data_IF_210231787267
#
_entry.id   IF_210231787267
#
_cell.length_a   1.000
_cell.length_b   1.000
_cell.length_c   1.000
_cell.angle_alpha   90.00
_cell.angle_beta   90.00
_cell.angle_gamma   90.00
#
_symmetry.space_group_name_H-M   'P 1'
#
loop_
_entity.id
_entity.type
_entity.pdbx_description
1 polymer ?
#
# COMPACT_ATOMS: atom_id res chain seq x y z
N UNK A 1 -92.67 9.34 -18.08
CA UNK A 1 -91.90 9.87 -18.81
C UNK A 1 -90.91 10.80 -17.06
N UNK A 2 -90.50 10.39 -16.57
CA UNK A 2 -88.73 10.69 -16.80
C UNK A 2 -88.28 11.64 -16.08
N UNK A 3 -87.59 12.30 -15.40
CA UNK A 3 -86.99 13.17 -15.00
C UNK A 3 -86.75 12.74 -13.79
N UNK A 4 -84.68 12.16 -13.92
CA UNK A 4 -83.60 12.77 -14.05
C UNK A 4 -83.12 13.67 -12.09
N UNK A 5 -82.07 11.80 -11.64
CA UNK A 5 -80.94 12.45 -10.89
C UNK A 5 -80.32 13.33 -11.15
N UNK A 6 -79.25 14.08 -10.04
CA UNK A 6 -78.35 14.81 -10.21
C UNK A 6 -77.24 14.16 -8.88
N UNK A 7 -76.47 13.39 -9.70
CA UNK A 7 -75.23 12.99 -8.88
C UNK A 7 -74.24 13.70 -8.80
N UNK A 8 -74.26 14.20 -7.46
CA UNK A 8 -72.75 14.78 -6.91
C UNK A 8 -71.79 14.17 -7.27
N UNK A 9 -70.40 14.56 -7.85
CA UNK A 9 -69.38 13.50 -8.39
C UNK A 9 -68.62 14.24 -7.30
N UNK A 10 -67.98 13.67 -6.43
CA UNK A 10 -67.00 13.93 -4.73
C UNK A 10 -65.77 13.78 -6.02
N UNK A 11 -64.53 14.89 -6.02
CA UNK A 11 -63.81 15.00 -6.64
C UNK A 11 -62.27 14.52 -5.68
N UNK A 12 -62.43 13.06 -5.04
CA UNK A 12 -60.30 12.84 -4.71
C UNK A 12 -59.63 13.42 -5.13
N UNK A 13 -59.17 14.53 -4.28
CA UNK A 13 -58.20 14.90 -4.40
C UNK A 13 -56.99 14.13 -3.98
N UNK A 14 -56.69 13.30 -4.86
CA UNK A 14 -54.94 12.66 -3.99
C UNK A 14 -53.95 13.03 -3.54
N UNK A 15 -53.26 13.40 -2.41
CA UNK A 15 -52.44 14.03 -2.25
C UNK A 15 -51.54 13.24 -2.22
N UNK A 16 -50.48 13.65 -2.97
CA UNK A 16 -48.82 12.94 -3.25
C UNK A 16 -48.76 12.38 -1.91
N UNK A 17 -48.50 11.05 -1.61
CA UNK A 17 -47.43 10.55 -0.45
C UNK A 17 -46.47 11.10 -1.24
N UNK A 18 -45.72 11.71 0.05
CA UNK A 18 -44.42 11.77 -0.15
C UNK A 18 -43.12 10.57 0.52
N UNK A 19 -43.61 9.79 -0.45
CA UNK A 19 -42.51 8.31 -0.35
C UNK A 19 -41.40 9.32 -0.16
N UNK A 20 -40.29 9.17 0.66
CA UNK A 20 -38.96 9.62 0.60
C UNK A 20 -38.27 8.99 -0.36
N UNK A 21 -37.18 9.30 -0.67
CA UNK A 21 -36.50 8.50 -1.88
C UNK A 21 -35.50 7.46 -0.95
N UNK A 22 -36.14 6.17 -1.80
CA UNK A 22 -35.27 5.17 -1.44
C UNK A 22 -34.13 5.12 -1.35
N UNK A 23 -33.07 4.60 -0.44
CA UNK A 23 -31.26 5.41 -1.19
C UNK A 23 -30.76 3.50 -0.13
N UNK A 24 -30.44 3.49 -1.20
CA UNK A 24 -28.79 1.72 -0.29
C UNK A 24 -27.56 2.73 0.03
N UNK A 25 -27.28 1.85 1.12
CA UNK A 25 -25.56 2.09 1.62
C UNK A 25 -24.11 1.77 0.55
N UNK A 26 -23.50 2.70 0.42
CA UNK A 26 -22.66 2.35 -0.66
C UNK A 26 -21.66 0.97 0.45
N UNK A 27 -20.99 0.36 -0.54
CA UNK A 27 -20.32 -0.81 -0.27
C UNK A 27 -18.86 0.11 0.34
N UNK A 28 -18.75 0.89 -0.07
CA UNK A 28 -17.34 1.93 0.16
C UNK A 28 -17.62 3.17 0.31
N UNK A 29 -17.88 3.71 1.64
CA UNK A 29 -18.28 4.34 2.25
C UNK A 29 -16.61 5.16 2.39
N UNK A 30 -16.22 6.38 1.49
CA UNK A 30 -15.06 7.28 1.72
C UNK A 30 -15.43 8.43 1.49
N UNK A 31 -14.83 9.81 2.09
CA UNK A 31 -14.63 10.81 2.15
C UNK A 31 -13.64 12.02 1.24
N UNK A 32 -13.93 12.76 0.97
CA UNK A 32 -13.21 13.62 -0.12
C UNK A 32 -11.98 14.38 1.27
N UNK A 33 -13.08 15.22 1.82
CA UNK A 33 -12.56 16.58 2.10
C UNK A 33 -12.49 16.69 4.10
N UNK A 34 -13.22 14.93 4.71
CA UNK A 34 -13.43 15.73 6.13
C UNK A 34 -14.69 15.79 6.41
N UNK A 35 -15.54 16.08 5.54
CA UNK A 35 -17.13 16.52 5.38
C UNK A 35 -17.87 15.59 5.02
N UNK A 36 -18.55 14.56 5.83
CA UNK A 36 -19.56 13.23 5.66
C UNK A 36 -20.36 13.85 5.06
N UNK A 37 -21.05 13.28 3.45
CA UNK A 37 -22.11 13.58 3.29
C UNK A 37 -22.61 11.96 3.13
N UNK A 38 -24.44 12.72 2.96
CA UNK A 38 -25.42 11.53 2.48
C UNK A 38 -25.05 11.24 0.98
N UNK A 39 -24.12 12.12 0.25
CA UNK A 39 -24.00 11.52 -1.45
C UNK A 39 -23.18 10.81 -1.47
N UNK A 40 -22.29 10.58 -0.36
CA UNK A 40 -20.78 10.24 0.08
C UNK A 40 -21.14 8.41 0.79
N UNK A 41 -22.31 8.46 1.39
CA UNK A 41 -22.76 6.89 2.12
C UNK A 41 -23.91 6.97 1.45
N UNK A 42 -24.47 6.83 0.35
CA UNK A 42 -25.45 6.67 -0.40
C UNK A 42 -25.51 6.75 -1.52
N UNK A 43 -25.94 5.75 -2.18
CA UNK A 43 -26.72 5.51 -3.61
C UNK A 43 -27.66 6.08 -3.89
N UNK A 44 -28.27 7.15 -4.74
CA UNK A 44 -29.52 7.80 -5.18
C UNK A 44 -29.35 8.93 -3.88
N UNK A 45 -28.63 9.59 -3.62
CA UNK A 45 -28.69 10.65 -2.39
C UNK A 45 -29.57 12.10 -2.92
N UNK A 46 -29.67 11.92 -4.44
CA UNK A 46 -30.02 13.08 -5.00
C UNK A 46 -29.80 14.32 -4.59
N UNK A 47 -31.00 15.14 -4.86
CA UNK A 47 -30.76 16.47 -3.60
C UNK A 47 -30.68 16.74 -2.58
N UNK A 48 -30.13 15.48 -1.69
CA UNK A 48 -29.89 15.45 -0.54
C UNK A 48 -28.16 15.32 -0.39
N UNK A 49 -27.35 14.56 -1.67
CA UNK A 49 -26.01 15.21 -1.81
C UNK A 49 -25.36 15.70 -0.65
N UNK A 50 -25.61 16.56 -0.43
CA UNK A 50 -24.94 17.74 0.14
C UNK A 50 -24.81 17.85 1.74
N UNK A 51 -25.75 17.61 2.09
CA UNK A 51 -25.76 17.12 3.43
C UNK A 51 -25.26 16.50 4.14
N UNK A 52 -24.67 17.62 5.36
CA UNK A 52 -23.68 17.23 5.86
C UNK A 52 -24.13 16.27 6.92
N UNK A 53 -23.48 15.23 7.50
CA UNK A 53 -23.90 13.91 8.42
C UNK A 53 -22.93 14.07 9.67
N UNK A 54 -21.90 14.05 9.22
CA UNK A 54 -20.63 14.02 10.26
C UNK A 54 -19.52 14.82 9.42
N UNK A 55 -18.22 15.19 10.49
CA UNK A 55 -16.81 15.73 10.14
C UNK A 55 -16.10 14.18 10.85
N UNK A 56 -15.09 13.95 9.91
CA UNK A 56 -14.05 13.06 9.62
C UNK A 56 -12.78 13.84 11.17
N UNK A 57 -12.61 13.25 11.58
CA UNK A 57 -11.26 13.34 12.33
C UNK A 57 -9.77 12.45 12.51
N UNK A 58 -9.54 12.48 11.68
CA UNK A 58 -8.08 11.37 11.52
C UNK A 58 -8.74 10.91 10.35
N UNK A 59 -8.24 9.71 9.78
CA UNK A 59 -7.72 8.70 8.64
C UNK A 59 -9.11 7.65 8.86
N UNK A 60 -9.60 7.59 9.74
CA UNK A 60 -11.36 7.12 9.82
C UNK A 60 -12.20 7.16 10.44
N UNK A 61 -13.52 8.04 10.19
CA UNK A 61 -14.57 7.83 11.34
C UNK A 61 -15.74 7.19 11.60
N UNK A 62 -16.20 6.62 12.51
CA UNK A 62 -17.13 5.17 12.91
C UNK A 62 -18.49 6.28 12.70
N UNK A 63 -19.40 5.78 12.12
CA UNK A 63 -20.63 6.51 12.24
C UNK A 63 -21.72 5.78 12.62
N UNK A 64 -22.45 5.68 13.66
CA UNK A 64 -23.85 4.99 14.04
C UNK A 64 -24.81 4.81 13.06
N UNK A 65 -25.34 3.81 12.43
CA UNK A 65 -26.67 3.47 11.27
C UNK A 65 -27.54 3.96 11.76
N UNK A 66 -27.94 4.01 12.88
CA UNK A 66 -29.17 4.90 13.27
C UNK A 66 -29.30 5.95 13.39
N UNK A 67 -27.92 6.82 13.84
CA UNK A 67 -27.77 8.38 13.52
C UNK A 67 -27.89 8.58 12.05
N UNK A 68 -27.26 7.92 11.08
CA UNK A 68 -26.97 8.48 9.81
C UNK A 68 -28.42 7.76 9.09
N UNK A 69 -29.09 7.35 9.54
CA UNK A 69 -30.90 6.88 9.62
C UNK A 69 -31.36 7.90 9.82
N UNK A 70 -31.55 8.73 10.49
CA UNK A 70 -32.19 9.57 11.34
C UNK A 70 -32.07 10.78 10.41
N UNK A 71 -30.48 11.35 9.71
CA UNK A 71 -29.99 12.08 9.36
C UNK A 71 -30.53 11.92 7.55
N UNK A 72 -30.86 10.84 7.05
CA UNK A 72 -31.46 10.44 5.76
C UNK A 72 -32.81 10.68 5.76
N UNK A 73 -33.76 10.16 6.66
CA UNK A 73 -34.92 10.52 6.65
C UNK A 73 -35.17 11.92 7.33
N UNK A 74 -34.91 12.92 7.75
CA UNK A 74 -34.88 14.24 7.77
C UNK A 74 -34.42 14.69 6.28
N UNK A 75 -33.53 14.73 5.82
CA UNK A 75 -33.42 14.82 4.42
C UNK A 75 -34.44 14.60 3.12
N UNK A 76 -35.51 13.48 3.82
CA UNK A 76 -36.20 12.71 2.49
C UNK A 76 -35.49 11.79 2.15
N UNK A 77 -34.88 11.06 2.53
CA UNK A 77 -34.04 9.62 2.14
C UNK A 77 -34.52 8.74 3.02
N UNK A 78 -35.33 7.59 2.39
CA UNK A 78 -35.79 6.42 3.09
C UNK A 78 -34.55 5.37 2.91
N UNK A 79 -33.94 5.04 3.88
CA UNK A 79 -33.11 3.76 4.28
C UNK A 79 -33.42 3.17 5.25
N UNK A 80 -33.87 1.89 4.17
CA UNK A 80 -34.79 0.97 5.42
C UNK A 80 -33.84 -0.19 6.10
N UNK A 81 -32.11 0.42 6.30
CA UNK A 81 -30.74 -0.84 6.55
C UNK A 81 -31.59 -2.61 6.24
N UNK A 82 -32.07 -2.75 5.16
CA UNK A 82 -32.01 -4.14 5.18
C UNK A 82 -30.94 -4.92 5.43
N UNK A 83 -29.73 -4.68 5.79
CA UNK A 83 -28.35 -5.06 5.87
C UNK A 83 -28.21 -5.37 7.00
N UNK A 84 -29.01 -4.59 7.80
CA UNK A 84 -29.09 -5.06 9.25
C UNK A 84 -27.38 -4.19 10.05
N UNK A 85 -26.90 -3.18 9.10
CA UNK A 85 -25.79 -2.22 9.32
C UNK A 85 -25.74 -2.07 10.58
N UNK A 86 -25.03 -1.64 11.66
CA UNK A 86 -24.57 -1.15 13.18
C UNK A 86 -24.16 0.27 13.14
N UNK A 87 -23.03 -0.10 12.16
CA UNK A 87 -21.54 1.29 12.27
C UNK A 87 -21.19 1.17 10.62
N UNK A 88 -20.78 2.40 10.21
CA UNK A 88 -20.70 2.75 9.15
C UNK A 88 -19.13 3.30 8.98
N UNK A 89 -17.75 2.53 8.53
CA UNK A 89 -16.78 3.47 8.52
C UNK A 89 -16.28 4.46 7.07
N UNK A 90 -16.48 4.98 7.99
CA UNK A 90 -15.69 5.98 6.42
C UNK A 90 -14.35 6.36 6.77
N UNK A 91 -13.62 6.14 5.25
CA UNK A 91 -12.07 6.49 5.15
C UNK A 91 -12.09 7.66 4.85
N UNK A 92 -10.86 8.29 5.07
CA UNK A 92 -10.66 9.06 4.34
C UNK A 92 -10.34 7.97 2.84
N UNK A 93 -10.84 9.04 1.54
CA UNK A 93 -11.11 8.64 0.08
C UNK A 93 -9.59 9.40 0.32
N UNK A 94 -8.79 8.89 -1.19
CA UNK A 94 -7.93 9.55 -1.97
C UNK A 94 -8.43 9.93 -3.00
N UNK A 95 -8.31 11.53 -3.35
CA UNK A 95 -8.93 11.97 -4.28
C UNK A 95 -9.71 10.86 -5.60
N UNK A 96 -10.62 10.30 -5.04
CA UNK A 96 -10.99 9.14 -6.67
C UNK A 96 -12.49 9.38 -6.67
N UNK A 97 -12.75 11.08 -6.50
CA UNK A 97 -14.13 10.96 -6.79
C UNK A 97 -14.72 11.84 -8.27
N UNK A 98 -14.49 10.83 -9.32
CA UNK A 98 -15.68 10.62 -10.40
C UNK A 98 -15.29 9.52 -11.42
N UNK A 99 -16.60 9.02 -11.13
CA UNK A 99 -16.82 7.83 -11.91
C UNK A 99 -16.65 8.30 -13.66
N UNK A 100 -16.17 9.04 -14.28
CA UNK A 100 -15.34 8.85 -15.55
C UNK A 100 -14.42 7.58 -15.35
N UNK A 101 -13.74 6.80 -16.53
CA UNK A 101 -13.25 6.04 -16.50
C UNK A 101 -11.41 7.14 -16.65
N UNK A 102 -11.24 7.76 -15.39
CA UNK A 102 -10.00 8.62 -14.84
C UNK A 102 -9.05 7.17 -15.52
N UNK A 103 -8.33 7.41 -17.09
CA UNK A 103 -7.23 7.37 -17.30
C UNK A 103 -6.45 8.17 -16.31
N UNK A 104 -6.13 8.22 -15.12
CA UNK A 104 -5.57 8.42 -14.39
C UNK A 104 -3.84 8.36 -14.36
N UNK A 105 -3.31 9.31 -14.99
CA UNK A 105 -1.79 8.97 -15.71
C UNK A 105 -1.31 9.06 -14.28
N UNK A 106 -1.18 8.11 -13.68
CA UNK A 106 -0.38 7.44 -12.26
C UNK A 106 1.06 7.94 -12.46
N UNK A 107 1.92 8.79 -11.87
CA UNK A 107 3.61 8.81 -11.80
C UNK A 107 3.54 7.35 -11.30
N UNK A 108 4.44 6.67 -12.01
CA UNK A 108 4.67 5.79 -12.00
C UNK A 108 6.68 5.90 -12.07
N UNK A 109 7.25 4.89 -11.20
CA UNK A 109 8.76 5.32 -11.14
C UNK A 109 8.94 4.18 -12.83
N UNK A 110 10.00 4.59 -13.63
CA UNK A 110 10.59 3.92 -14.70
C UNK A 110 11.91 3.94 -14.96
N UNK A 111 12.57 2.95 -15.37
CA UNK A 111 13.73 2.74 -15.77
C UNK A 111 14.48 3.77 -16.76
N UNK A 112 15.29 4.72 -16.81
CA UNK A 112 15.54 5.46 -17.91
C UNK A 112 16.60 5.03 -18.99
N UNK A 113 17.02 3.58 -18.42
CA UNK A 113 17.81 2.94 -19.60
C UNK A 113 17.40 1.52 -19.70
N UNK A 114 18.04 0.41 -20.19
CA UNK A 114 17.98 -0.55 -19.94
C UNK A 114 19.18 -1.50 -18.94
N UNK A 115 18.77 -2.24 -18.42
CA UNK A 115 19.76 -2.36 -17.34
C UNK A 115 19.57 -3.72 -17.14
N UNK A 116 21.17 -4.67 -17.07
CA UNK A 116 21.24 -5.82 -17.09
C UNK A 116 21.38 -6.67 -15.71
N UNK A 117 20.99 -7.76 -15.40
CA UNK A 117 21.10 -8.54 -14.70
C UNK A 117 22.38 -8.59 -13.80
N UNK A 118 22.29 -8.19 -12.49
CA UNK A 118 23.76 -7.81 -11.48
C UNK A 118 24.26 -6.53 -11.57
N UNK A 119 23.47 -5.88 -12.96
CA UNK A 119 24.01 -3.98 -12.29
C UNK A 119 23.16 -3.64 -11.36
N UNK A 120 24.02 -2.82 -10.68
CA UNK A 120 23.53 -1.78 -9.38
C UNK A 120 22.62 -0.84 -9.54
N UNK A 121 21.14 -0.44 -9.56
CA UNK A 121 20.20 0.56 -9.59
C UNK A 121 20.93 2.00 -9.26
N UNK A 122 21.30 2.70 -10.42
CA UNK A 122 21.56 4.21 -9.66
C UNK A 122 20.42 5.45 -9.73
N UNK A 123 20.01 6.45 -8.80
CA UNK A 123 19.60 7.16 -9.48
C UNK A 123 19.17 8.06 -10.73
N UNK A 124 20.31 7.72 -11.39
CA UNK A 124 19.90 8.65 -12.86
C UNK A 124 19.37 7.59 -14.05
N UNK A 125 18.96 5.76 -13.38
CA UNK A 125 18.70 4.68 -13.97
C UNK A 125 16.96 4.93 -13.60
N UNK A 126 16.00 5.96 -13.04
CA UNK A 126 15.30 6.03 -12.70
C UNK A 126 14.27 7.60 -12.64
N UNK A 127 13.42 7.30 -13.19
CA UNK A 127 12.45 8.11 -14.03
C UNK A 127 11.10 8.11 -13.47
N UNK A 128 10.72 9.36 -13.54
CA UNK A 128 9.45 9.57 -13.15
C UNK A 128 8.32 9.72 -14.62
N UNK A 129 7.35 8.62 -15.08
CA UNK A 129 6.51 8.83 -16.07
C UNK A 129 5.46 8.58 -15.93
N UNK A 130 4.48 9.32 -16.48
CA UNK A 130 3.21 9.47 -16.70
C UNK A 130 2.36 8.13 -17.36
N UNK A 131 1.93 7.35 -16.85
CA UNK A 131 1.31 5.90 -17.35
C UNK A 131 -0.14 5.72 -16.56
N UNK A 132 -0.79 4.83 -17.68
CA UNK A 132 -2.59 4.54 -17.45
C UNK A 132 -2.69 3.58 -16.18
N UNK A 133 -1.73 3.13 -15.72
CA UNK A 133 -1.33 2.51 -14.24
C UNK A 133 -0.04 1.30 -14.28
N UNK A 134 0.16 1.63 -13.33
CA UNK A 134 1.64 0.99 -12.57
C UNK A 134 2.00 -0.56 -12.12
N UNK A 135 2.63 -1.24 -11.94
CA UNK A 135 2.09 -2.37 -11.46
C UNK A 135 2.32 -2.35 -9.75
N UNK A 136 0.95 -3.49 -9.17
CA UNK A 136 0.44 -3.38 -7.67
C UNK A 136 1.92 -3.42 -7.12
N UNK A 137 2.91 -3.52 -7.49
CA UNK A 137 4.18 -3.77 -6.26
C UNK A 137 5.18 -2.39 -7.08
N UNK A 138 4.46 -1.73 -7.34
CA UNK A 138 5.22 -0.45 -8.07
C UNK A 138 5.83 0.29 -6.53
N UNK A 139 7.23 0.85 -6.30
CA UNK A 139 7.86 1.80 -5.58
C UNK A 139 7.29 2.79 -5.06
N UNK A 140 7.15 3.27 -3.96
CA UNK A 140 6.27 4.62 -3.79
C UNK A 140 7.98 5.46 -3.84
N UNK A 141 9.12 5.46 -2.99
CA UNK A 141 10.02 5.81 -3.60
C UNK A 141 10.78 5.67 -4.38
N UNK A 142 11.88 6.48 -5.36
CA UNK A 142 12.99 5.96 -5.74
C UNK A 142 14.07 5.72 -4.98
N UNK A 143 14.53 5.85 -4.07
CA UNK A 143 14.99 5.28 -2.79
C UNK A 143 15.08 3.75 -2.38
N UNK A 144 14.07 3.15 -2.38
CA UNK A 144 13.24 1.94 -2.23
C UNK A 144 14.04 1.02 -3.27
N UNK A 145 14.54 1.42 -4.42
CA UNK A 145 15.31 0.63 -5.63
C UNK A 145 16.89 0.93 -5.49
N UNK A 146 17.06 2.45 -5.13
CA UNK A 146 18.42 2.94 -5.34
C UNK A 146 19.41 2.12 -4.58
N UNK A 147 20.77 1.35 -5.18
CA UNK A 147 21.54 0.50 -4.71
C UNK A 147 21.01 -1.12 -4.73
N UNK A 148 20.00 -0.83 -5.16
CA UNK A 148 20.07 -2.41 -5.38
C UNK A 148 20.26 -2.95 -6.15
N UNK A 149 20.86 -4.37 -6.65
CA UNK A 149 20.93 -5.11 -7.36
C UNK A 149 19.95 -5.83 -8.48
N UNK A 150 19.48 -5.89 -9.87
CA UNK A 150 18.38 -6.36 -10.53
C UNK A 150 18.87 -7.57 -11.19
N UNK A 151 17.99 -8.54 -10.89
CA UNK A 151 17.38 -9.65 -10.75
C UNK A 151 17.32 -10.25 -12.22
N UNK A 152 16.89 -9.34 -12.94
CA UNK A 152 16.33 -9.93 -14.65
C UNK A 152 16.66 -8.98 -15.50
N UNK A 153 16.92 -8.55 -16.70
CA UNK A 153 16.74 -7.74 -17.80
C UNK A 153 15.64 -6.91 -17.61
N UNK A 154 16.24 -5.55 -17.56
CA UNK A 154 15.19 -4.81 -17.28
C UNK A 154 15.30 -3.47 -18.84
N UNK A 155 14.32 -3.28 -19.23
CA UNK A 155 14.30 -2.49 -20.26
C UNK A 155 13.67 -1.16 -20.15
N UNK A 156 14.89 -0.23 -20.96
CA UNK A 156 14.27 1.54 -20.74
C UNK A 156 12.76 1.55 -21.05
N UNK A 157 12.01 2.61 -20.16
CA UNK A 157 10.81 3.33 -20.24
C UNK A 157 9.61 1.49 -19.73
N UNK A 158 10.14 0.49 -19.32
CA UNK A 158 9.36 -0.16 -18.09
C UNK A 158 9.74 0.61 -16.76
N UNK A 159 8.18 0.24 -16.23
CA UNK A 159 7.67 0.30 -14.69
C UNK A 159 8.80 -0.53 -14.07
N UNK A 160 9.28 0.57 -12.85
CA UNK A 160 9.89 -0.74 -11.99
C UNK A 160 9.01 -0.95 -10.95
N UNK A 161 9.48 -2.56 -10.49
CA UNK A 161 8.52 -2.94 -9.43
C UNK A 161 10.28 -3.83 -8.93
N UNK A 162 9.12 -3.50 -7.31
CA UNK A 162 10.02 -4.30 -5.81
C UNK A 162 10.65 -5.61 -6.56
N UNK A 163 10.13 -6.38 -7.39
CA UNK A 163 10.97 -7.71 -7.50
C UNK A 163 11.52 -7.63 -8.73
N UNK A 164 11.87 -6.63 -8.79
CA UNK A 164 13.18 -6.63 -10.01
C UNK A 164 14.43 -6.37 -9.46
N UNK A 165 14.16 -6.49 -8.36
CA UNK A 165 15.83 -5.62 -7.58
C UNK A 165 15.92 -6.98 -6.61
N UNK A 166 16.89 -6.78 -5.89
CA UNK A 166 17.42 -7.58 -4.78
C UNK A 166 18.75 -6.58 -4.26
N UNK A 167 18.68 -6.83 -2.59
CA UNK A 167 20.05 -7.05 -1.92
C UNK A 167 21.11 -7.08 -2.65
N UNK A 168 22.24 -5.84 -2.81
CA UNK A 168 23.44 -6.56 -3.71
C UNK A 168 24.15 -7.34 -3.13
N UNK A 169 24.47 -8.23 -3.84
CA UNK A 169 25.63 -9.70 -3.77
C UNK A 169 26.58 -8.82 -3.58
N UNK A 170 27.70 -8.46 -2.98
CA UNK A 170 29.02 -7.93 -1.70
C UNK A 170 29.68 -9.46 -2.24
N UNK A 171 29.91 -10.30 -2.10
CA UNK A 171 30.66 -11.50 -1.92
C UNK A 171 29.95 -12.53 -2.76
N UNK A 172 30.38 -13.39 -3.90
CA UNK A 172 30.41 -14.17 -4.34
C UNK A 172 30.55 -15.73 -3.72
N UNK A 173 30.02 -16.55 -4.03
CA UNK A 173 30.84 -18.17 -4.04
C UNK A 173 31.89 -18.18 -4.66
N UNK A 174 33.18 -18.69 -3.74
CA UNK A 174 34.63 -18.94 -4.08
C UNK A 174 35.43 -17.87 -3.94
N UNK A 175 34.76 -16.36 -3.66
CA UNK A 175 35.52 -15.57 -3.23
C UNK A 175 36.14 -15.40 -1.96
N UNK A 176 37.88 -15.25 -2.38
CA UNK A 176 38.30 -15.34 -0.85
C UNK A 176 38.53 -13.89 -0.30
N UNK A 177 37.73 -13.87 1.39
CA UNK A 177 37.32 -12.79 2.47
C UNK A 177 37.93 -12.82 3.65
N UNK A 178 38.35 -11.87 3.77
CA UNK A 178 38.39 -11.36 5.45
C UNK A 178 37.70 -11.44 6.46
N UNK A 179 37.80 -12.59 7.22
CA UNK A 179 36.78 -12.76 8.42
C UNK A 179 37.54 -12.17 9.22
N UNK A 180 36.62 -11.22 10.29
CA UNK A 180 37.27 -10.54 11.33
C UNK A 180 36.54 -11.14 12.07
N UNK A 181 37.12 -11.60 13.85
CA UNK A 181 36.73 -11.97 15.41
C UNK A 181 37.14 -10.47 16.02
N UNK A 182 36.01 -9.83 16.10
CA UNK A 182 36.32 -8.94 17.53
C UNK A 182 35.68 -9.53 18.60
N UNK A 183 36.31 -9.14 19.65
CA UNK A 183 35.90 -9.15 21.40
C UNK A 183 36.68 -8.64 22.10
N UNK A 184 36.01 -7.86 22.84
CA UNK A 184 36.55 -7.18 23.94
C UNK A 184 37.84 -6.38 23.81
N UNK A 185 38.12 -5.79 22.61
CA UNK A 185 39.24 -5.02 21.94
C UNK A 185 40.23 -5.71 21.35
N UNK A 186 40.09 -7.06 21.18
CA UNK A 186 40.77 -8.07 20.53
C UNK A 186 40.10 -8.78 18.53
N UNK A 187 40.77 -8.08 18.30
CA UNK A 187 40.53 -8.32 16.55
C UNK A 187 41.64 -9.36 16.55
N UNK A 188 40.97 -10.79 15.37
CA UNK A 188 41.61 -11.30 14.78
C UNK A 188 41.23 -11.37 13.31
N UNK A 189 42.11 -11.28 12.68
CA UNK A 189 41.59 -11.48 11.15
C UNK A 189 42.16 -12.63 10.26
N UNK A 190 41.34 -13.78 9.53
CA UNK A 190 41.82 -14.60 8.72
C UNK A 190 41.45 -14.74 7.38
N UNK A 191 42.02 -15.21 6.59
CA UNK A 191 41.34 -15.17 5.43
C UNK A 191 40.62 -17.19 5.06
N UNK A 192 39.43 -16.25 4.40
CA UNK A 192 38.62 -17.80 3.62
C UNK A 192 37.59 -17.49 2.70
N UNK A 193 37.48 -19.15 2.11
CA UNK A 193 37.06 -19.06 0.61
C UNK A 193 35.26 -18.85 1.23
N UNK A 194 34.50 -17.96 0.91
CA UNK A 194 33.20 -17.71 0.65
C UNK A 194 32.94 -19.54 -0.16
N UNK A 195 31.41 -20.01 0.74
CA UNK A 195 31.15 -21.26 0.26
C UNK A 195 29.39 -20.92 -0.54
N UNK A 196 29.05 -19.38 -0.27
CA UNK A 196 27.64 -18.93 -0.87
C UNK A 196 28.00 -17.46 -1.39
N UNK A 197 27.00 -17.15 -1.89
CA UNK A 197 27.20 -15.26 -2.26
C UNK A 197 26.21 -14.74 -1.26
N UNK A 198 26.88 -13.41 -0.59
CA UNK A 198 26.05 -12.92 0.41
C UNK A 198 25.62 -11.59 0.12
N UNK A 199 24.78 -10.56 0.45
CA UNK A 199 24.76 -9.23 0.48
C UNK A 199 25.38 -8.48 2.05
N UNK A 200 25.62 -7.29 2.00
CA UNK A 200 25.77 -6.82 3.75
C UNK A 200 24.51 -7.42 4.71
N UNK A 201 24.99 -7.73 5.71
CA UNK A 201 23.78 -8.02 6.90
C UNK A 201 23.23 -9.53 6.84
N UNK A 202 24.30 -9.69 5.84
CA UNK A 202 23.47 -11.71 5.64
C UNK A 202 24.60 -12.94 5.87
N UNK A 203 24.49 -13.74 6.95
CA UNK A 203 25.08 -14.46 6.89
C UNK A 203 25.49 -15.52 6.16
N UNK A 204 27.04 -15.99 6.04
CA UNK A 204 27.65 -16.34 5.49
C UNK A 204 28.69 -17.60 5.47
N UNK A 205 28.75 -18.45 5.45
CA UNK A 205 29.22 -19.90 5.47
C UNK A 205 30.62 -19.44 4.59
N UNK A 206 31.94 -19.59 5.47
CA UNK A 206 33.30 -19.30 4.86
C UNK A 206 34.53 -20.26 5.52
N UNK A 207 35.15 -20.93 4.35
CA UNK A 207 35.76 -22.15 4.84
C UNK A 207 37.45 -21.39 5.05
N UNK A 208 37.91 -21.82 6.27
CA UNK A 208 39.36 -21.09 6.54
C UNK A 208 40.50 -22.12 5.30
N UNK A 209 40.94 -21.12 4.57
CA UNK A 209 41.70 -21.56 3.53
C UNK A 209 42.67 -22.46 4.59
N UNK A 210 43.54 -22.73 5.31
CA UNK A 210 44.52 -22.86 6.19
C UNK A 210 44.05 -24.11 6.91
N UNK A 211 42.64 -23.57 7.90
CA UNK A 211 42.39 -25.12 8.84
C UNK A 211 41.20 -26.01 8.12
N UNK A 212 40.89 -25.43 7.06
CA UNK A 212 39.73 -26.10 6.14
C UNK A 212 38.10 -26.35 6.87
N UNK A 213 38.08 -25.76 8.44
CA UNK A 213 37.29 -25.38 8.67
C UNK A 213 35.97 -24.43 7.96
N UNK A 214 34.86 -24.77 8.42
CA UNK A 214 33.54 -23.96 7.87
C UNK A 214 33.43 -22.87 9.31
N UNK A 215 32.88 -21.74 9.27
CA UNK A 215 32.67 -20.73 9.63
C UNK A 215 31.60 -19.93 9.35
N UNK A 216 30.31 -19.88 10.28
CA UNK A 216 29.38 -18.99 9.89
C UNK A 216 29.64 -17.66 10.42
N UNK A 217 29.70 -16.86 9.23
CA UNK A 217 29.93 -15.32 9.25
C UNK A 217 28.95 -14.72 9.18
N UNK A 218 29.12 -13.13 9.54
CA UNK A 218 28.19 -12.08 8.70
C UNK A 218 28.64 -11.14 7.54
N UNK A 219 28.00 -10.96 6.35
CA UNK A 219 29.18 -9.83 6.13
C UNK A 219 28.80 -8.32 6.29
N UNK A 220 29.58 -7.97 6.29
CA UNK A 220 29.89 -5.96 6.56
C UNK A 220 30.14 -5.26 5.65
N UNK A 221 30.76 -5.77 4.75
CA UNK A 221 31.40 -5.39 3.27
C UNK A 221 31.61 -5.96 1.98
N UNK A 222 32.38 -5.69 1.11
CA UNK A 222 33.17 -6.20 -0.37
C UNK A 222 34.11 -7.16 0.70
N UNK A 223 34.30 -8.88 0.27
CA UNK A 223 35.53 -9.09 0.58
C UNK A 223 35.45 -9.13 1.70
N UNK A 224 34.71 -8.57 2.73
CA UNK A 224 34.56 -8.54 4.30
C UNK A 224 33.34 -9.63 5.13
N UNK A 225 34.02 -9.69 6.25
CA UNK A 225 33.12 -10.71 6.90
C UNK A 225 33.63 -10.64 8.71
N UNK A 226 32.49 -10.19 9.86
CA UNK A 226 32.87 -10.76 10.52
C UNK A 226 31.90 -11.68 11.46
N UNK A 227 32.79 -12.27 12.60
CA UNK A 227 31.77 -13.44 13.55
C UNK A 227 31.91 -12.86 15.16
N UNK A 228 31.22 -13.30 15.81
CA UNK A 228 31.12 -13.05 17.50
C UNK A 228 30.48 -12.39 17.44
N UNK A 229 30.63 -11.16 18.58
CA UNK A 229 29.52 -10.25 19.09
C UNK A 229 28.77 -9.13 18.35
N UNK A 230 29.85 -9.15 17.16
CA UNK A 230 29.63 -7.83 16.21
C UNK A 230 28.75 -8.62 15.30
N UNK A 231 28.55 -10.11 14.65
CA UNK A 231 28.18 -10.33 13.74
C UNK A 231 26.17 -10.28 14.50
N UNK A 232 26.35 -10.81 15.80
CA UNK A 232 25.09 -11.15 16.54
C UNK A 232 24.40 -9.97 16.86
N UNK A 233 25.32 -8.58 17.15
CA UNK A 233 24.64 -7.37 16.57
C UNK A 233 24.38 -7.00 15.20
N UNK A 234 24.81 -7.00 14.59
CA UNK A 234 24.55 -7.21 12.77
C UNK A 234 23.06 -7.46 12.60
N UNK A 235 22.94 -9.25 13.16
CA UNK A 235 21.73 -9.70 12.89
C UNK A 235 20.70 -9.16 13.97
N UNK A 236 20.75 -8.84 14.91
CA UNK A 236 19.73 -8.07 15.99
C UNK A 236 19.08 -7.06 15.31
N UNK A 237 20.28 -6.17 14.76
CA UNK A 237 19.67 -5.00 14.00
C UNK A 237 18.32 -5.43 12.80
N UNK A 238 19.13 -6.34 11.52
CA UNK A 238 18.04 -7.13 10.54
C UNK A 238 16.61 -6.64 10.91
N UNK A 239 16.88 -8.20 12.25
CA UNK A 239 15.51 -8.90 12.79
C UNK A 239 14.58 -7.73 13.23
N UNK A 240 14.97 -6.61 14.22
CA UNK A 240 14.41 -5.16 14.71
C UNK A 240 13.80 -4.74 13.16
N UNK A 241 14.53 -4.29 12.39
CA UNK A 241 13.50 -3.43 11.31
C UNK A 241 12.27 -4.36 10.63
N UNK A 242 12.80 -5.36 10.22
CA UNK A 242 11.65 -6.60 9.69
C UNK A 242 10.50 -6.05 10.78
N UNK A 243 10.57 -6.37 11.85
CA UNK A 243 9.61 -6.31 12.43
C UNK A 243 8.92 -5.44 12.89
N UNK A 244 9.40 -4.11 13.06
CA UNK A 244 8.66 -2.87 12.44
C UNK A 244 8.02 -2.51 11.13
N UNK A 245 8.75 -3.16 9.94
CA UNK A 245 7.90 -2.80 8.94
C UNK A 245 7.00 -3.70 8.82
N UNK A 246 6.24 -4.51 10.02
CA UNK A 246 5.02 -5.40 9.89
C UNK A 246 4.01 -5.02 10.41
N UNK A 247 3.91 -3.65 10.71
CA UNK A 247 2.96 -3.21 12.02
C UNK A 247 1.85 -2.16 10.80
#
# INVERSE_FOLDING_TARGET
MKAFVPALAALLIATPALAGQAVSLRSDTTDADGRITLGELFDGAGAASDVVVANRVGPSAVLEAGAVQIAARRAGLDWTNAAGVRRIIVRQGSDSGVAGASRGNVEVLAYARSLATGELVQPEDLVWIKAAAGPSDAPRDADDLIGMTVKRPLRQGAAASLRDVSTPQVIKAGDIVAVTYEDDGVALTLQGKAMSAGAIGESLMVQNTASKKIIETVVTGPGSTAVGPQAMRLKANRNNTLRYAAR
#
